data_IF_656433741368
#
_entry.id   IF_656433741368
#
_cell.length_a   1.000
_cell.length_b   1.000
_cell.length_c   1.000
_cell.angle_alpha   90.00
_cell.angle_beta   90.00
_cell.angle_gamma   90.00
#
_symmetry.space_group_name_H-M   'P 1'
#
loop_
_entity.id
_entity.type
_entity.pdbx_description
1 polymer ?
#
# COMPACT_ATOMS: atom_id res chain seq x y z
N UNK A 1 -13.38 -16.80 3.24
CA UNK A 1 -12.86 -16.19 2.00
C UNK A 1 -13.97 -14.89 2.11
N UNK A 2 -14.20 -13.60 1.94
CA UNK A 2 -15.31 -13.03 1.95
C UNK A 2 -15.77 -11.98 1.00
N UNK A 3 -16.93 -11.64 1.12
CA UNK A 3 -17.76 -11.22 -0.06
C UNK A 3 -18.31 -9.66 0.19
N UNK A 4 -18.64 -8.89 -0.75
CA UNK A 4 -19.25 -7.85 -0.35
C UNK A 4 -20.08 -7.54 -1.61
N UNK A 5 -21.45 -6.64 -1.69
CA UNK A 5 -22.31 -6.35 -2.64
C UNK A 5 -22.10 -4.83 -3.04
N UNK A 6 -22.18 -4.27 -3.87
CA UNK A 6 -22.39 -2.70 -4.37
C UNK A 6 -23.25 -2.94 -5.68
N UNK A 7 -24.00 -1.58 -5.30
CA UNK A 7 -24.36 -1.33 -6.45
C UNK A 7 -24.01 0.11 -7.54
N UNK A 8 -24.32 -0.20 -8.49
CA UNK A 8 -23.36 0.72 -9.69
C UNK A 8 -24.13 1.07 -10.72
N UNK A 9 -24.88 2.45 -10.73
CA UNK A 9 -25.51 3.05 -11.34
C UNK A 9 -25.48 3.92 -12.91
N UNK A 10 -25.47 4.03 -13.70
CA UNK A 10 -24.73 4.66 -14.94
C UNK A 10 -25.71 5.18 -15.55
N UNK A 11 -25.93 6.91 -16.28
CA UNK A 11 -26.69 7.05 -17.26
C UNK A 11 -26.04 8.45 -17.98
N UNK A 12 -26.64 8.74 -18.71
CA UNK A 12 -25.77 9.64 -19.89
C UNK A 12 -25.00 11.11 -19.05
N UNK A 13 -25.52 11.21 -18.11
CA UNK A 13 -25.08 12.50 -16.84
C UNK A 13 -24.49 12.09 -16.05
N UNK A 14 -24.08 10.68 -15.95
CA UNK A 14 -23.18 10.40 -14.41
C UNK A 14 -23.21 8.99 -13.97
N UNK A 15 -22.50 8.45 -12.83
CA UNK A 15 -22.37 7.48 -12.56
C UNK A 15 -22.67 7.62 -10.83
N UNK A 16 -22.91 6.49 -10.16
CA UNK A 16 -23.31 6.47 -8.83
C UNK A 16 -22.90 5.00 -8.55
N UNK A 17 -21.46 5.12 -7.03
CA UNK A 17 -20.99 3.12 -6.97
C UNK A 17 -20.37 3.47 -7.58
N UNK A 18 -19.89 3.80 -8.57
CA UNK A 18 -18.35 3.57 -9.60
C UNK A 18 -17.09 4.28 -8.51
N UNK A 19 -16.98 4.89 -7.98
CA UNK A 19 -15.78 5.61 -7.19
C UNK A 19 -15.54 4.59 -6.20
N UNK A 20 -16.80 4.12 -5.40
CA UNK A 20 -16.79 3.05 -4.33
C UNK A 20 -16.08 1.72 -4.88
N UNK A 21 -16.88 1.32 -6.26
CA UNK A 21 -15.97 0.45 -6.74
C UNK A 21 -14.60 0.32 -6.83
N UNK A 22 -13.94 1.58 -7.58
CA UNK A 22 -12.94 1.30 -7.65
C UNK A 22 -12.15 1.55 -6.96
N UNK A 23 -12.00 2.10 -5.35
CA UNK A 23 -11.64 2.13 -3.99
C UNK A 23 -11.74 0.52 -3.53
N UNK A 24 -12.58 -0.17 -3.96
CA UNK A 24 -12.09 -1.55 -3.75
C UNK A 24 -11.30 -2.73 -4.31
N UNK A 25 -11.12 -2.23 -5.14
CA UNK A 25 -10.65 -3.08 -6.68
C UNK A 25 -9.18 -2.56 -6.21
N UNK A 26 -9.16 -1.60 -5.88
CA UNK A 26 -7.66 -0.99 -5.28
C UNK A 26 -7.12 -1.26 -4.06
N UNK A 27 -8.06 -1.65 -3.15
CA UNK A 27 -8.08 -2.58 -1.86
C UNK A 27 -7.67 -3.98 -1.87
N UNK A 28 -7.51 -4.37 -3.55
CA UNK A 28 -7.48 -5.89 -3.40
C UNK A 28 -8.32 -6.77 -4.00
N UNK A 29 -10.01 -6.22 -3.72
CA UNK A 29 -11.17 -7.15 -3.87
C UNK A 29 -11.16 -7.55 -5.78
N UNK A 30 -11.99 -8.38 -6.22
CA UNK A 30 -11.86 -8.58 -7.57
C UNK A 30 -13.46 -8.77 -7.66
N UNK A 31 -13.91 -8.54 -8.70
CA UNK A 31 -15.50 -8.89 -9.37
C UNK A 31 -15.53 -10.13 -9.55
N UNK A 32 -16.24 -10.80 -8.38
CA UNK A 32 -16.95 -12.04 -8.65
C UNK A 32 -18.27 -12.04 -9.58
N UNK A 33 -19.19 -11.50 -9.34
CA UNK A 33 -20.36 -11.46 -10.71
C UNK A 33 -21.02 -10.12 -10.35
N UNK A 34 -21.24 -9.64 -11.71
CA UNK A 34 -22.15 -8.67 -12.25
C UNK A 34 -23.68 -9.06 -12.38
N UNK A 35 -24.62 -8.67 -12.02
CA UNK A 35 -25.93 -8.72 -12.52
C UNK A 35 -26.25 -7.52 -13.08
N UNK A 36 -26.91 -7.69 -14.26
CA UNK A 36 -28.25 -5.90 -13.89
C UNK A 36 -29.15 -5.84 -13.55
N UNK A 37 -29.52 -5.28 -12.27
CA UNK A 37 -30.58 -4.50 -12.24
C UNK A 37 -31.18 -3.58 -12.99
N UNK A 38 -32.93 -4.15 -13.71
CA UNK A 38 -33.22 -3.34 -14.31
C UNK A 38 -34.39 -2.34 -13.26
N UNK A 39 -34.53 -1.19 -14.05
CA UNK A 39 -35.51 -0.10 -13.36
C UNK A 39 -35.17 0.75 -12.65
N UNK A 40 -33.73 1.59 -13.05
CA UNK A 40 -33.56 2.77 -12.58
C UNK A 40 -34.11 3.73 -12.68
N UNK A 41 -35.52 3.66 -12.72
CA UNK A 41 -36.39 5.54 -12.63
C UNK A 41 -36.49 5.90 -14.08
N UNK A 42 -37.22 6.15 -14.30
CA UNK A 42 -37.63 7.12 -15.56
C UNK A 42 -36.76 8.30 -16.17
N UNK A 43 -36.87 8.43 -17.48
CA UNK A 43 -36.32 9.36 -18.19
C UNK A 43 -36.28 10.53 -17.83
N UNK A 44 -35.55 11.34 -17.27
CA UNK A 44 -34.66 12.73 -16.66
C UNK A 44 -33.51 12.75 -16.91
N UNK A 45 -33.21 13.06 -15.60
CA UNK A 45 -31.68 13.15 -15.10
C UNK A 45 -30.40 12.36 -14.80
N UNK A 46 -31.34 10.95 -14.13
CA UNK A 46 -31.07 10.02 -13.59
C UNK A 46 -29.77 8.82 -13.91
N UNK A 47 -28.96 8.16 -13.20
CA UNK A 47 -28.36 7.27 -13.82
C UNK A 47 -29.50 6.18 -14.02
N UNK A 48 -29.60 5.67 -15.35
CA UNK A 48 -30.55 5.09 -15.54
C UNK A 48 -30.66 3.28 -15.96
N UNK A 49 -29.34 3.00 -15.44
CA UNK A 49 -28.70 1.89 -15.73
C UNK A 49 -28.24 1.34 -14.28
N UNK A 50 -28.90 -0.01 -13.44
CA UNK A 50 -27.79 -0.30 -12.42
C UNK A 50 -27.36 -1.61 -12.47
N UNK A 51 -26.93 -2.41 -12.16
CA UNK A 51 -25.78 -2.91 -11.69
C UNK A 51 -25.41 -3.78 -9.80
N UNK A 52 -25.66 -4.92 -9.75
CA UNK A 52 -25.51 -5.66 -8.70
C UNK A 52 -23.96 -5.88 -8.79
N UNK A 53 -22.38 -5.36 -8.21
CA UNK A 53 -21.71 -5.89 -8.36
C UNK A 53 -21.44 -6.47 -6.88
N UNK A 54 -21.04 -7.96 -7.40
CA UNK A 54 -20.49 -8.62 -6.29
C UNK A 54 -18.88 -8.93 -6.16
N UNK A 55 -18.14 -8.41 -5.38
CA UNK A 55 -16.58 -8.34 -4.73
C UNK A 55 -16.67 -9.37 -4.30
N UNK A 56 -15.29 -10.46 -4.18
CA UNK A 56 -14.89 -11.04 -3.57
C UNK A 56 -13.27 -10.92 -3.13
N UNK A 57 -12.81 -11.10 -1.84
CA UNK A 57 -11.36 -10.89 -1.56
C UNK A 57 -11.16 -12.27 -0.74
N UNK A 58 -9.73 -13.61 -1.25
CA UNK A 58 -9.66 -14.60 -0.95
C UNK A 58 -8.99 -13.55 0.95
N UNK A 59 -9.62 -14.31 1.65
CA UNK A 59 -8.89 -14.11 3.03
C UNK A 59 -7.55 -14.97 3.13
N UNK A 60 -6.30 -13.65 2.13
CA UNK A 60 -5.10 -14.08 2.72
C UNK A 60 -4.89 -13.73 3.79
N UNK A 61 -4.62 -14.74 5.16
CA UNK A 61 -3.64 -14.17 6.06
C UNK A 61 -2.85 -13.26 5.99
N UNK A 62 -2.77 -12.24 5.19
CA UNK A 62 -1.89 -10.97 4.76
C UNK A 62 -1.65 -10.02 5.87
N UNK A 63 -2.44 -10.36 7.06
CA UNK A 63 -1.98 -9.10 7.94
C UNK A 63 -0.88 -9.24 8.75
N UNK A 64 -0.79 -11.06 8.86
CA UNK A 64 1.06 -11.79 9.05
C UNK A 64 1.76 -11.00 8.14
N UNK A 65 1.87 -11.33 6.52
CA UNK A 65 2.89 -10.61 5.46
C UNK A 65 3.19 -9.37 6.02
N UNK A 66 2.24 -8.29 6.04
CA UNK A 66 2.06 -6.79 6.12
C UNK A 66 2.63 -6.32 7.00
N UNK A 67 2.61 -6.50 8.25
CA UNK A 67 3.07 -6.56 9.82
C UNK A 67 4.51 -7.03 9.66
N UNK A 68 4.92 -8.20 9.14
CA UNK A 68 6.25 -8.29 9.12
C UNK A 68 7.41 -7.84 8.59
N UNK A 69 6.40 -7.17 7.01
CA UNK A 69 7.23 -6.62 5.98
C UNK A 69 7.22 -4.74 7.10
N UNK A 70 6.46 -4.21 7.60
CA UNK A 70 6.17 -3.20 8.40
C UNK A 70 7.48 -2.46 9.24
N UNK A 71 7.69 -4.24 9.97
CA UNK A 71 8.73 -4.07 11.23
C UNK A 71 10.56 -4.25 10.59
N UNK A 72 10.51 -5.00 9.38
CA UNK A 72 11.58 -5.17 8.78
C UNK A 72 11.77 -3.56 8.17
N UNK A 73 11.01 -2.80 7.85
CA UNK A 73 11.59 -1.62 7.22
C UNK A 73 11.98 -0.68 8.36
N UNK A 74 11.41 -1.08 9.62
CA UNK A 74 11.63 -0.02 10.81
C UNK A 74 12.49 -0.27 11.77
N UNK A 75 12.93 -1.54 11.40
CA UNK A 75 14.36 -2.39 11.97
C UNK A 75 15.54 -1.32 11.01
N UNK A 76 15.65 -1.74 9.82
CA UNK A 76 16.48 -1.17 9.07
C UNK A 76 16.85 0.35 8.65
N UNK A 77 15.78 1.09 9.17
CA UNK A 77 15.55 2.79 9.37
C UNK A 77 16.38 2.64 10.83
N UNK A 78 16.42 2.20 11.78
CA UNK A 78 16.80 2.28 13.54
C UNK A 78 18.89 2.41 12.96
N UNK A 79 19.38 1.35 12.22
CA UNK A 79 20.40 0.88 12.13
C UNK A 79 21.41 1.96 11.72
N UNK A 80 20.87 2.95 10.67
CA UNK A 80 21.39 4.06 10.27
C UNK A 80 21.79 5.18 11.00
N UNK A 81 21.14 5.57 12.05
CA UNK A 81 21.29 6.16 13.53
C UNK A 81 22.43 6.40 14.10
N UNK A 82 22.84 5.23 14.68
CA UNK A 82 23.61 4.75 15.53
C UNK A 82 24.75 5.03 14.95
N UNK A 83 24.89 4.49 13.90
CA UNK A 83 26.66 4.71 12.95
C UNK A 83 26.89 6.33 12.85
N UNK A 84 26.00 7.42 12.87
CA UNK A 84 26.78 8.92 12.78
C UNK A 84 26.87 9.09 14.39
N UNK A 85 26.65 8.64 15.19
CA UNK A 85 27.20 8.96 16.30
C UNK A 85 28.91 9.01 16.82
N UNK A 86 29.57 8.01 16.54
CA UNK A 86 31.10 6.72 16.52
C UNK A 86 31.82 8.00 15.75
N UNK A 87 31.51 9.30 15.15
CA UNK A 87 32.88 9.59 14.06
C UNK A 87 33.15 10.95 15.47
N UNK A 88 33.56 10.57 16.62
CA UNK A 88 33.91 11.72 17.82
C UNK A 88 35.09 10.87 18.26
N UNK A 89 36.15 11.78 17.22
CA UNK A 89 37.84 11.00 17.92
C UNK A 89 38.63 11.46 16.81
N UNK A 90 38.72 12.73 16.06
CA UNK A 90 39.94 13.48 15.50
C UNK A 90 41.27 13.19 16.35
N UNK A 91 42.08 12.31 16.37
CA UNK A 91 43.19 12.15 16.95
C UNK A 91 44.05 13.27 15.90
N UNK A 92 44.59 14.17 16.40
CA UNK A 92 45.58 15.01 15.76
C UNK A 92 46.96 14.36 15.94
N UNK A 93 47.00 13.46 15.10
CA UNK A 93 48.62 13.33 15.37
C UNK A 93 49.64 14.27 14.23
N UNK A 94 50.59 14.64 14.45
CA UNK A 94 51.26 15.16 13.81
C UNK A 94 52.36 14.61 13.41
N UNK A 95 52.56 13.75 12.04
CA UNK A 95 53.04 12.33 11.82
C UNK A 95 54.16 12.89 11.29
N UNK A 96 55.65 13.41 12.44
CA UNK A 96 56.63 13.70 12.53
C UNK A 96 57.38 12.79 13.69
N UNK A 97 57.91 11.64 13.62
CA UNK A 97 58.92 11.15 14.39
C UNK A 97 59.22 9.91 13.16
N UNK A 98 60.91 9.85 13.94
CA UNK A 98 61.57 9.25 13.10
C UNK A 98 61.56 7.76 12.36
N UNK A 99 61.99 7.55 11.31
CA UNK A 99 61.98 5.94 11.81
C UNK A 99 63.07 4.76 12.19
N UNK A 100 62.46 4.16 13.33
CA UNK A 100 63.80 3.36 13.84
C UNK A 100 63.93 1.97 13.02
N UNK A 101 65.17 2.04 12.69
CA UNK A 101 65.90 1.08 12.11
C UNK A 101 65.17 -0.25 12.76
N UNK A 102 65.41 -1.32 12.38
CA UNK A 102 65.19 -2.90 12.72
C UNK A 102 67.06 -3.14 13.50
N UNK A 103 67.18 -3.07 14.23
CA UNK A 103 68.60 -4.12 14.94
C UNK A 103 68.02 -5.16 15.51
N UNK A 104 69.11 -6.26 14.97
CA UNK A 104 69.07 -7.82 14.60
C UNK A 104 69.12 -8.74 16.41
#
# INVERSE_FOLDING_TARGET
MIQKALIVRTGADGHEGLKELNLELERGWRVASVRPMGGAGDAGDAPCHAALVVLERRDSGTTVAVEALERAEKEASSVVEDVMRDVGGVVEGNGAGPPNEPTP
#
